data_IF_307695829323
#
_entry.id   IF_307695829323
#
_cell.length_a   1.000
_cell.length_b   1.000
_cell.length_c   1.000
_cell.angle_alpha   90.00
_cell.angle_beta   90.00
_cell.angle_gamma   90.00
#
_symmetry.space_group_name_H-M   'P 1'
#
loop_
_entity.id
_entity.type
_entity.pdbx_description
1 polymer ?
#
# COMPACT_ATOMS: atom_id res chain seq x y z
N UNK A 1 2.46 2.34 -3.44
CA UNK A 1 0.92 2.93 -4.57
C UNK A 1 0.81 2.38 -5.64
N UNK A 2 -0.17 2.78 -6.54
CA UNK A 2 -0.25 2.43 -7.80
C UNK A 2 1.13 2.89 -8.70
N UNK A 3 0.93 2.78 -9.89
CA UNK A 3 1.29 3.69 -10.97
C UNK A 3 0.49 4.06 -12.21
N UNK A 4 0.54 5.80 -12.22
CA UNK A 4 -0.76 6.09 -13.26
C UNK A 4 0.35 7.18 -14.72
N UNK A 5 -0.60 6.52 -15.64
CA UNK A 5 0.48 7.96 -16.94
C UNK A 5 -0.72 7.58 -17.70
N UNK A 6 -0.07 9.07 -18.68
CA UNK A 6 -1.26 9.20 -19.81
C UNK A 6 -0.66 8.48 -21.23
N UNK A 7 -0.96 7.83 -21.92
CA UNK A 7 -0.28 6.82 -22.81
C UNK A 7 -1.06 6.88 -24.38
N UNK A 8 0.41 6.68 -25.47
CA UNK A 8 -0.39 6.06 -26.41
C UNK A 8 -0.14 4.94 -26.13
N UNK A 9 -1.55 3.74 -26.64
CA UNK A 9 -1.67 2.45 -26.77
C UNK A 9 -1.90 2.07 -27.67
N UNK A 10 -1.88 0.83 -28.39
CA UNK A 10 -1.50 -0.36 -29.29
C UNK A 10 -2.53 -1.56 -28.87
N UNK A 11 -3.57 -1.70 -29.34
CA UNK A 11 -4.47 -3.18 -29.73
C UNK A 11 -4.23 -3.70 -30.80
N UNK A 12 -4.74 -4.84 -31.29
CA UNK A 12 -5.29 -5.86 -32.19
C UNK A 12 -6.12 -5.12 -32.93
N UNK A 13 -7.38 -4.17 -32.40
CA UNK A 13 -8.27 -3.82 -33.11
C UNK A 13 -7.91 -1.76 -33.41
N UNK A 14 -7.05 -1.45 -32.74
CA UNK A 14 -6.16 -0.50 -33.06
C UNK A 14 -5.78 0.50 -32.36
N UNK A 15 -5.33 1.59 -32.83
CA UNK A 15 -4.54 2.21 -31.43
C UNK A 15 -5.42 3.19 -30.70
N UNK A 16 -5.03 3.45 -29.44
CA UNK A 16 -6.20 4.47 -28.64
C UNK A 16 -5.36 5.48 -27.72
N UNK A 17 -5.76 6.67 -27.08
CA UNK A 17 -4.64 7.04 -26.64
C UNK A 17 -5.59 7.09 -24.92
N UNK A 18 -5.27 7.31 -23.71
CA UNK A 18 -5.83 7.28 -22.43
C UNK A 18 -5.31 6.97 -21.02
N UNK A 19 -5.80 7.01 -20.04
CA UNK A 19 -5.03 6.58 -18.58
C UNK A 19 -5.16 5.25 -18.41
N UNK A 20 -3.49 5.19 -18.16
CA UNK A 20 -2.93 3.88 -18.05
C UNK A 20 -2.97 3.47 -16.21
N UNK A 21 -2.93 2.84 -15.38
CA UNK A 21 -2.98 2.51 -14.14
C UNK A 21 -2.62 1.04 -13.46
N UNK A 22 -1.43 1.17 -13.38
CA UNK A 22 -1.28 -0.03 -12.65
C UNK A 22 -1.85 -0.40 -11.06
N UNK A 23 -3.04 -0.71 -10.64
CA UNK A 23 -3.28 -1.29 -9.17
C UNK A 23 -3.42 -2.37 -8.94
N UNK A 24 -1.72 -2.60 -8.34
CA UNK A 24 -2.16 -4.39 -8.07
C UNK A 24 -3.00 -4.97 -7.47
N UNK A 25 -3.88 -6.25 -8.22
CA UNK A 25 -2.86 -7.07 -8.96
C UNK A 25 -3.53 -6.80 -10.44
N UNK A 26 -4.25 -5.24 -11.08
CA UNK A 26 -4.73 -4.92 -12.32
C UNK A 26 -3.85 -3.98 -13.16
N UNK A 27 -4.21 -4.17 -14.00
CA UNK A 27 -3.60 -2.77 -15.46
C UNK A 27 -4.66 -2.36 -15.31
N UNK A 28 -5.22 -1.31 -15.23
CA UNK A 28 -6.12 -0.32 -16.00
C UNK A 28 -5.68 0.48 -17.28
N UNK A 29 -6.79 0.10 -18.39
CA UNK A 29 -6.71 1.31 -19.16
C UNK A 29 -7.92 2.05 -19.75
N UNK A 30 -8.19 3.27 -19.71
CA UNK A 30 -9.15 4.37 -19.44
C UNK A 30 -9.11 5.06 -21.18
N UNK A 31 -9.28 4.94 -22.51
CA UNK A 31 -8.86 5.90 -23.63
C UNK A 31 -10.55 5.64 -23.93
N UNK A 32 -10.73 5.05 -25.46
CA UNK A 32 -11.99 5.10 -26.04
C UNK A 32 -12.78 4.00 -25.24
N UNK A 33 -12.44 3.01 -24.37
CA UNK A 33 -12.74 1.81 -24.08
C UNK A 33 -11.99 1.66 -22.69
N UNK A 34 -12.81 1.73 -21.50
CA UNK A 34 -12.22 0.58 -20.26
C UNK A 34 -11.56 -0.99 -20.35
N UNK A 35 -10.41 -0.83 -20.08
CA UNK A 35 -9.88 -2.19 -20.46
C UNK A 35 -9.36 -2.69 -19.44
N UNK A 36 -9.14 -4.05 -18.97
CA UNK A 36 -9.10 -4.49 -17.50
C UNK A 36 -7.95 -5.63 -17.58
N UNK A 37 -6.72 -5.88 -17.36
CA UNK A 37 -6.16 -6.85 -17.58
C UNK A 37 -5.41 -7.14 -16.18
N UNK A 38 -5.71 -9.02 -15.76
CA UNK A 38 -5.28 -9.16 -14.81
C UNK A 38 -5.10 -10.51 -14.89
N UNK A 39 -4.11 -11.53 -14.11
CA UNK A 39 -3.88 -12.69 -14.00
C UNK A 39 -2.99 -13.48 -15.07
N UNK A 40 -3.00 -14.20 -16.14
CA UNK A 40 -2.84 -14.84 -17.18
C UNK A 40 -2.13 -13.25 -18.33
N UNK A 41 -3.37 -12.61 -17.95
CA UNK A 41 -2.86 -11.01 -19.12
C UNK A 41 -1.70 -10.51 -18.62
N UNK A 42 -1.53 -10.63 -17.51
CA UNK A 42 -0.10 -9.64 -16.96
C UNK A 42 1.10 -10.55 -16.45
N UNK A 43 0.69 -11.72 -16.85
CA UNK A 43 1.85 -12.67 -17.13
C UNK A 43 3.10 -12.62 -18.34
N UNK A 44 4.47 -12.45 -18.30
CA UNK A 44 5.61 -12.24 -19.22
C UNK A 44 5.20 -11.04 -19.67
N UNK A 45 4.59 -10.15 -19.05
CA UNK A 45 4.89 -8.51 -18.94
C UNK A 45 6.04 -8.28 -19.33
N UNK A 46 6.73 -7.64 -20.24
CA UNK A 46 7.86 -6.69 -20.59
C UNK A 46 8.37 -5.09 -21.05
N UNK A 47 9.36 -4.90 -21.18
CA UNK A 47 9.64 -3.56 -21.56
C UNK A 47 10.04 -3.69 -23.02
N UNK A 48 9.63 -3.12 -23.97
CA UNK A 48 10.25 -3.41 -25.00
C UNK A 48 10.44 -1.99 -25.72
N UNK A 49 11.16 -1.13 -26.24
CA UNK A 49 11.52 -0.26 -27.29
C UNK A 49 10.34 1.15 -26.76
N UNK A 50 10.88 0.87 -25.49
CA UNK A 50 9.60 2.25 -25.01
C UNK A 50 8.63 1.65 -24.39
N UNK A 51 7.71 0.62 -24.56
CA UNK A 51 6.34 0.22 -24.57
C UNK A 51 6.36 -0.65 -23.15
N UNK A 52 5.49 -0.35 -22.77
CA UNK A 52 4.74 -2.18 -21.74
C UNK A 52 4.12 -2.44 -22.39
N UNK A 53 4.75 -4.08 -23.02
CA UNK A 53 4.36 -4.79 -23.73
C UNK A 53 3.56 -6.03 -23.16
N UNK A 54 2.53 -6.10 -23.36
CA UNK A 54 1.38 -7.49 -22.69
C UNK A 54 1.37 -8.72 -23.61
N UNK A 55 1.31 -9.87 -23.09
CA UNK A 55 1.37 -11.21 -23.61
C UNK A 55 0.62 -11.54 -24.52
N UNK A 56 -0.69 -10.55 -25.09
CA UNK A 56 -1.67 -10.13 -25.89
C UNK A 56 -1.12 -9.52 -27.36
N UNK A 57 -0.16 -9.06 -27.36
CA UNK A 57 1.01 -7.95 -27.99
C UNK A 57 0.34 -6.47 -28.13
N UNK A 58 -0.17 -6.14 -26.54
CA UNK A 58 -0.80 -4.73 -26.98
C UNK A 58 0.50 -4.13 -25.93
N UNK A 59 0.32 -2.90 -26.56
CA UNK A 59 1.51 -1.82 -26.34
C UNK A 59 1.00 -0.49 -25.92
N UNK A 60 1.83 -0.32 -24.42
CA UNK A 60 1.69 1.20 -24.01
C UNK A 60 2.70 1.96 -24.03
N UNK A 61 2.83 3.12 -24.63
CA UNK A 61 3.79 3.94 -24.89
C UNK A 61 4.17 4.52 -23.53
N UNK A 62 5.52 4.76 -22.89
CA UNK A 62 5.53 4.73 -21.47
C UNK A 62 7.09 5.96 -21.59
N UNK A 63 7.94 5.20 -22.33
CA UNK A 63 9.01 5.49 -22.31
C UNK A 63 10.20 4.39 -21.60
N UNK A 64 11.29 4.41 -21.66
CA UNK A 64 12.08 3.04 -21.91
C UNK A 64 12.54 2.83 -20.28
N UNK A 65 12.84 3.69 -19.78
CA UNK A 65 12.98 3.91 -18.09
C UNK A 65 11.20 3.28 -17.15
N UNK A 66 10.43 4.07 -17.72
CA UNK A 66 9.10 3.96 -17.49
C UNK A 66 8.56 2.27 -17.22
N UNK A 67 8.25 2.30 -18.92
CA UNK A 67 8.36 0.86 -18.99
C UNK A 67 8.78 -0.56 -18.53
N UNK A 68 10.34 -0.56 -18.00
CA UNK A 68 10.91 -1.18 -17.00
C UNK A 68 10.76 -1.33 -15.76
N UNK A 69 10.07 -0.07 -15.05
CA UNK A 69 9.59 -0.06 -13.88
C UNK A 69 8.46 -0.24 -13.42
N UNK A 70 7.44 -0.67 -14.64
CA UNK A 70 6.20 -1.07 -14.77
C UNK A 70 5.91 -2.48 -14.90
N UNK A 71 6.83 -2.78 -15.84
CA UNK A 71 7.01 -4.30 -16.23
C UNK A 71 7.38 -5.13 -14.38
N UNK A 72 9.17 -4.80 -13.85
CA UNK A 72 9.19 -4.67 -12.80
C UNK A 72 8.09 -5.25 -11.86
N UNK A 73 7.31 -3.45 -11.80
CA UNK A 73 6.27 -3.95 -10.40
C UNK A 73 5.38 -4.84 -10.55
N UNK A 74 5.03 -4.95 -12.02
CA UNK A 74 3.88 -6.54 -12.38
C UNK A 74 4.32 -7.55 -11.97
N UNK A 75 5.29 -7.95 -12.65
CA UNK A 75 5.84 -9.19 -12.29
C UNK A 75 6.96 -9.56 -10.94
N UNK A 76 7.10 -8.34 -10.09
CA UNK A 76 7.81 -8.39 -8.74
C UNK A 76 6.69 -7.72 -7.80
N UNK A 77 5.37 -8.21 -7.66
CA UNK A 77 4.57 -7.01 -6.43
C UNK A 77 5.04 -7.23 -5.08
N UNK A 78 5.55 -6.15 -4.72
CA UNK A 78 5.75 -5.61 -3.26
C UNK A 78 5.07 -6.13 -2.23
N UNK A 79 5.30 -7.07 -1.22
CA UNK A 79 4.54 -7.44 -0.13
C UNK A 79 3.55 -6.57 0.59
N UNK A 80 2.84 -7.07 1.43
CA UNK A 80 2.35 -6.27 2.09
C UNK A 80 3.34 -5.52 3.43
N UNK A 81 4.13 -6.35 4.05
CA UNK A 81 5.03 -5.94 4.89
C UNK A 81 6.08 -4.88 4.09
N UNK A 82 6.81 -5.02 2.86
CA UNK A 82 7.22 -4.01 2.11
C UNK A 82 6.71 -2.83 2.17
N UNK A 83 5.09 -2.46 1.77
CA UNK A 83 4.34 -1.22 2.10
C UNK A 83 4.23 -0.63 3.49
N UNK A 84 4.38 -1.76 4.51
CA UNK A 84 4.52 -1.45 5.83
C UNK A 84 5.80 -0.64 6.06
N UNK A 85 6.74 -0.76 5.35
CA UNK A 85 7.70 -0.73 5.94
C UNK A 85 8.64 -1.35 6.52
N UNK A 86 8.11 -2.94 6.93
CA UNK A 86 8.81 -3.62 8.02
C UNK A 86 10.05 -3.96 7.46
N UNK A 87 11.20 -3.98 8.41
CA UNK A 87 12.35 -4.22 7.78
C UNK A 87 13.14 -5.52 9.20
N UNK A 88 14.18 -6.40 8.72
CA UNK A 88 14.65 -7.41 9.69
C UNK A 88 15.00 -6.61 10.78
N UNK A 89 15.14 -6.84 11.75
CA UNK A 89 15.66 -6.34 13.70
C UNK A 89 14.86 -5.29 13.91
N UNK A 90 13.54 -4.79 13.26
CA UNK A 90 12.44 -3.78 13.76
C UNK A 90 12.17 -4.25 14.94
N UNK A 91 11.62 -3.38 16.08
CA UNK A 91 10.82 -3.78 17.12
C UNK A 91 9.48 -3.31 16.87
N UNK A 92 8.40 -4.19 16.17
CA UNK A 92 7.21 -4.54 16.12
C UNK A 92 6.16 -4.47 16.99
N UNK A 93 5.49 -4.07 17.69
CA UNK A 93 4.07 -4.41 18.01
C UNK A 93 2.88 -4.26 17.06
N UNK A 94 1.80 -5.43 18.11
CA UNK A 94 1.03 -5.34 17.19
C UNK A 94 -0.23 -5.36 18.22
N UNK A 95 -1.50 -4.70 18.41
CA UNK A 95 -2.35 -4.60 19.25
C UNK A 95 -3.96 -4.65 18.53
N UNK A 96 -4.94 -5.19 19.14
CA UNK A 96 -6.34 -5.94 18.47
C UNK A 96 -6.33 -6.17 17.01
N UNK A 97 -5.00 -6.51 16.04
CA UNK A 97 -5.42 -6.17 14.98
C UNK A 97 -6.19 -7.45 14.63
N UNK A 98 -6.86 -7.81 13.92
CA UNK A 98 -7.97 -9.15 13.79
C UNK A 98 -6.80 -9.85 12.21
N UNK A 99 -5.86 -10.25 12.23
CA UNK A 99 -5.49 -10.88 11.06
C UNK A 99 -4.30 -12.15 11.52
N UNK A 100 -4.77 -13.28 11.57
CA UNK A 100 -4.24 -14.21 11.99
C UNK A 100 -2.74 -15.03 11.81
N UNK A 101 -2.72 -14.20 9.98
CA UNK A 101 -1.43 -14.34 9.14
C UNK A 101 -0.42 -13.53 9.62
N UNK A 102 -0.56 -12.21 9.85
CA UNK A 102 0.29 -11.36 10.18
C UNK A 102 1.69 -11.44 11.15
N UNK A 103 1.37 -12.19 12.60
CA UNK A 103 2.58 -11.93 13.41
C UNK A 103 3.56 -13.52 12.41
N UNK A 104 2.97 -14.70 11.60
CA UNK A 104 3.78 -15.44 11.12
C UNK A 104 4.57 -14.68 10.10
N UNK A 105 4.17 -13.99 9.20
CA UNK A 105 4.84 -12.64 8.28
C UNK A 105 6.17 -12.00 8.68
N UNK A 106 5.76 -11.14 9.62
CA UNK A 106 5.98 -10.69 10.56
C UNK A 106 7.36 -11.33 11.35
N UNK A 107 7.20 -12.63 12.06
CA UNK A 107 8.42 -13.45 11.93
C UNK A 107 9.21 -13.83 10.97
N UNK A 108 8.89 -14.13 10.41
CA UNK A 108 9.28 -14.61 8.62
C UNK A 108 10.54 -13.46 8.30
N UNK A 109 10.09 -12.18 8.16
CA UNK A 109 10.84 -11.03 8.27
C UNK A 109 11.31 -11.25 8.81
N UNK A 110 11.74 -11.48 10.31
CA UNK A 110 12.88 -11.30 10.81
C UNK A 110 12.51 -9.75 11.80
N UNK A 111 11.34 -9.33 12.30
CA UNK A 111 10.71 -8.03 12.77
C UNK A 111 9.26 -9.09 13.80
N UNK A 112 9.63 -10.08 14.60
CA UNK A 112 8.38 -10.65 15.46
C UNK A 112 7.61 -9.98 16.25
N UNK A 113 6.36 -9.86 16.61
CA UNK A 113 5.94 -9.03 17.47
C UNK A 113 6.19 -9.36 18.37
N UNK A 114 6.48 -8.15 19.34
CA UNK A 114 6.75 -7.90 21.21
C UNK A 114 5.89 -7.30 21.18
N UNK A 115 5.68 -8.23 22.76
CA UNK A 115 4.07 -7.67 23.81
C UNK A 115 4.72 -6.49 24.36
N UNK A 116 6.42 -5.96 24.94
CA UNK A 116 6.63 -4.83 25.64
C UNK A 116 6.43 -3.44 24.49
N UNK A 117 5.87 -2.67 25.18
CA UNK A 117 5.33 -1.38 24.85
C UNK A 117 6.41 -0.48 24.98
N UNK A 118 7.45 -0.06 24.34
CA UNK A 118 8.65 0.64 24.15
C UNK A 118 9.95 0.29 23.42
N UNK A 119 10.19 1.47 22.75
CA UNK A 119 11.26 1.74 21.95
C UNK A 119 10.66 1.21 20.62
N UNK A 120 9.91 1.45 20.06
CA UNK A 120 9.13 0.19 19.13
C UNK A 120 9.24 1.46 17.84
N UNK A 121 9.68 0.63 16.61
CA UNK A 121 10.02 1.27 15.70
C UNK A 121 8.52 1.23 14.86
N UNK A 122 7.92 0.21 14.69
CA UNK A 122 6.25 -0.08 14.26
C UNK A 122 5.24 -0.48 15.14
N UNK A 123 4.42 0.05 15.81
CA UNK A 123 3.23 -0.04 16.78
C UNK A 123 1.51 -0.15 15.72
N UNK A 124 1.81 -1.34 14.79
CA UNK A 124 -0.20 -1.89 14.45
C UNK A 124 -0.97 -1.43 15.72
N UNK A 125 -2.03 -0.69 15.60
CA UNK A 125 -3.08 -0.68 16.39
C UNK A 125 -4.54 -0.42 15.49
N UNK A 126 -5.65 -1.56 15.79
CA UNK A 126 -6.45 -1.60 15.26
C UNK A 126 -7.26 -0.50 16.07
N UNK A 127 -8.16 0.05 15.05
CA UNK A 127 -9.31 1.07 15.28
C UNK A 127 -10.38 1.07 14.57
N UNK A 128 -11.61 1.13 15.08
CA UNK A 128 -12.98 0.44 14.31
C UNK A 128 -13.60 1.82 14.67
N UNK A 129 -13.83 2.33 15.97
CA UNK A 129 -14.29 3.45 16.19
C UNK A 129 -13.72 4.63 17.20
N UNK A 130 -14.32 6.16 16.37
CA UNK A 130 -13.53 6.78 17.49
C UNK A 130 -13.30 6.96 18.87
N UNK A 131 -13.91 5.88 19.58
CA UNK A 131 -12.98 5.98 21.37
C UNK A 131 -11.81 5.05 20.76
N UNK A 132 -11.71 4.46 19.92
CA UNK A 132 -10.42 3.80 19.82
C UNK A 132 -9.41 4.78 19.54
N UNK A 133 -9.56 5.28 18.51
CA UNK A 133 -8.91 6.88 18.65
C UNK A 133 -8.27 7.46 19.82
N UNK A 134 -9.03 7.82 20.84
CA UNK A 134 -8.55 8.53 21.71
C UNK A 134 -7.56 7.70 22.48
N UNK A 135 -7.14 6.95 21.96
CA UNK A 135 -6.08 5.93 22.51
C UNK A 135 -4.85 6.40 22.14
N UNK A 136 -5.13 7.01 21.21
CA UNK A 136 -3.61 7.47 20.31
C UNK A 136 -2.32 7.96 21.07
N UNK A 137 -2.67 9.30 22.25
CA UNK A 137 -1.90 9.58 22.62
C UNK A 137 -1.34 9.14 23.57
N UNK A 138 -1.66 8.19 24.37
CA UNK A 138 -0.68 6.50 25.53
C UNK A 138 0.08 5.85 24.33
N UNK A 139 -0.37 5.03 23.14
CA UNK A 139 0.53 4.89 21.96
C UNK A 139 1.69 5.58 21.63
N UNK A 140 1.79 6.71 21.20
CA UNK A 140 2.55 7.76 21.00
C UNK A 140 4.21 7.41 22.06
N UNK A 141 3.85 7.66 23.45
CA UNK A 141 5.36 7.27 24.58
C UNK A 141 5.99 6.33 24.04
N UNK A 142 5.29 4.72 23.68
CA UNK A 142 5.78 3.65 23.34
C UNK A 142 6.78 3.96 21.95
N UNK A 143 6.74 4.70 21.00
CA UNK A 143 7.58 4.77 19.63
C UNK A 143 9.07 5.45 20.23
N UNK A 144 9.82 4.88 19.23
CA UNK A 144 10.81 5.59 19.23
C UNK A 144 10.80 6.87 18.50
N UNK A 145 11.87 7.51 18.52
CA UNK A 145 11.90 9.42 18.04
C UNK A 145 11.52 8.96 16.02
N UNK A 146 11.78 7.87 15.53
CA UNK A 146 12.06 7.93 14.50
C UNK A 146 10.94 6.56 14.12
N UNK A 147 9.90 6.33 15.13
CA UNK A 147 9.11 5.10 14.97
C UNK A 147 7.93 5.97 14.34
N UNK A 148 6.81 4.74 13.70
CA UNK A 148 5.69 5.21 13.48
C UNK A 148 4.29 4.45 14.39
N UNK A 149 3.42 5.46 13.96
CA UNK A 149 1.74 4.31 14.55
C UNK A 149 1.53 3.78 12.96
N UNK A 150 1.23 2.63 12.87
CA UNK A 150 -0.26 2.42 12.21
C UNK A 150 -1.44 2.00 12.80
N UNK A 151 -2.01 3.02 12.38
CA UNK A 151 -3.89 2.80 12.43
C UNK A 151 -4.44 1.69 11.48
N UNK A 152 -4.86 0.71 11.91
CA UNK A 152 -5.64 -0.31 11.18
C UNK A 152 -7.15 -0.46 11.35
N UNK A 153 -7.87 -0.26 10.34
CA UNK A 153 -9.25 -0.07 10.25
C UNK A 153 -10.00 -0.42 9.04
N UNK A 154 -11.29 -0.80 9.33
CA UNK A 154 -12.08 -1.43 8.22
C UNK A 154 -12.03 -0.90 7.26
N UNK A 155 -12.04 -1.12 5.52
CA UNK A 155 -12.45 -0.41 4.56
C UNK A 155 -13.73 -0.94 3.84
N UNK A 156 -14.15 -0.74 2.77
CA UNK A 156 -15.14 -0.59 1.86
C UNK A 156 -16.39 -0.41 2.36
N UNK A 157 -17.41 -1.33 2.29
CA UNK A 157 -18.91 -0.99 2.79
C UNK A 157 -18.89 -1.21 4.61
N UNK A 158 -17.87 -2.03 5.23
CA UNK A 158 -18.20 -2.23 6.77
C UNK A 158 -16.99 -1.27 7.66
N UNK A 159 -16.81 -0.05 6.58
CA UNK A 159 -15.86 0.62 7.69
C UNK A 159 -16.84 1.85 8.22
N UNK A 160 -16.31 1.57 9.39
CA UNK A 160 -17.27 2.37 10.65
C UNK A 160 -16.11 3.98 10.88
N UNK A 161 -15.16 3.95 10.48
CA UNK A 161 -14.27 5.20 10.37
C UNK A 161 -13.81 5.26 8.67
N UNK A 162 -13.54 6.95 8.89
CA UNK A 162 -13.31 7.71 7.46
C UNK A 162 -12.16 7.90 7.72
N UNK A 163 -10.94 7.66 6.72
CA UNK A 163 -9.62 7.94 6.80
C UNK A 163 -9.51 9.43 7.55
N UNK A 164 -10.84 10.75 6.92
CA UNK A 164 -10.12 12.02 7.66
C UNK A 164 -10.60 12.12 8.74
N UNK A 165 -11.23 11.10 9.80
CA UNK A 165 -11.32 11.16 10.99
C UNK A 165 -10.62 10.51 11.85
N UNK A 166 -9.80 9.39 11.18
CA UNK A 166 -8.30 9.12 11.62
C UNK A 166 -7.19 10.49 11.57
N UNK A 167 -6.94 10.72 10.27
CA UNK A 167 -6.10 11.71 10.12
C UNK A 167 -6.13 12.59 10.91
N UNK A 168 -7.83 13.68 11.43
CA UNK A 168 -8.19 14.63 12.41
C UNK A 168 -6.94 14.20 13.65
N UNK A 169 -7.83 12.81 14.45
CA UNK A 169 -7.46 12.43 15.87
C UNK A 169 -6.05 12.48 15.59
N UNK A 170 -4.98 11.84 15.04
CA UNK A 170 -3.70 11.61 15.02
C UNK A 170 -3.19 13.13 15.14
N UNK A 171 -3.81 13.97 13.97
CA UNK A 171 -2.89 15.21 13.90
C UNK A 171 -3.14 15.74 15.34
N UNK A 172 -4.11 15.60 16.28
CA UNK A 172 -4.65 16.25 17.24
C UNK A 172 -3.41 15.88 18.49
N UNK A 173 -2.16 15.39 17.88
CA UNK A 173 -1.28 14.57 18.66
C UNK A 173 -0.07 14.73 18.39
N UNK A 174 0.01 15.77 17.31
CA UNK A 174 1.68 16.10 16.73
C UNK A 174 1.64 14.86 15.95
N UNK A 175 1.07 14.23 15.56
CA UNK A 175 1.00 13.19 14.14
C UNK A 175 1.07 13.90 12.88
N UNK A 176 1.49 13.27 11.78
CA UNK A 176 1.32 13.76 10.40
C UNK A 176 1.36 12.48 9.74
N UNK A 177 0.39 12.59 8.82
CA UNK A 177 -0.13 11.12 7.99
C UNK A 177 1.06 10.83 6.93
N UNK A 178 1.52 10.14 6.56
CA UNK A 178 2.46 9.69 5.47
C UNK A 178 2.36 8.75 4.67
N UNK A 179 1.55 7.70 4.84
CA UNK A 179 1.31 6.83 3.56
C UNK A 179 -0.09 6.15 4.25
N UNK A 180 -0.72 5.42 3.01
CA UNK A 180 -2.23 5.18 3.51
C UNK A 180 -1.61 3.63 2.56
N UNK A 181 -1.98 2.37 3.03
CA UNK A 181 -1.34 0.90 2.60
C UNK A 181 -2.94 0.24 2.41
N UNK A 182 -3.36 -0.45 1.49
CA UNK A 182 -4.21 -1.43 1.90
C UNK A 182 -3.46 -2.94 1.85
N UNK A 183 -4.37 -3.00 3.33
CA UNK A 183 -3.95 -3.94 4.69
C UNK A 183 -3.99 -5.48 4.17
N UNK A 184 -5.17 -5.63 4.14
CA UNK A 184 -5.94 -7.41 3.69
C UNK A 184 -7.41 -6.81 3.10
N UNK A 185 -7.88 -7.85 2.53
CA UNK A 185 -9.12 -7.52 1.92
C UNK A 185 -10.06 -6.48 2.53
N UNK A 186 -10.34 -6.78 4.19
CA UNK A 186 -11.05 -6.29 4.51
C UNK A 186 -10.54 -5.14 5.67
N UNK A 187 -9.00 -4.79 5.41
CA UNK A 187 -8.31 -3.91 6.52
C UNK A 187 -7.72 -2.36 5.31
N UNK A 188 -8.00 -1.41 5.53
CA UNK A 188 -7.15 -0.41 5.19
C UNK A 188 -6.03 -0.11 6.89
N UNK A 189 -4.88 0.40 6.00
CA UNK A 189 -3.72 1.00 7.28
C UNK A 189 -3.25 2.52 6.85
N UNK A 190 -3.43 3.42 7.98
CA UNK A 190 -2.55 4.48 7.52
C UNK A 190 -1.49 4.67 8.81
N UNK A 191 -0.43 4.81 8.10
CA UNK A 191 1.00 5.58 8.86
C UNK A 191 1.07 7.10 9.26
N UNK A 192 1.38 6.94 10.22
CA UNK A 192 1.55 8.32 11.31
C UNK A 192 3.32 8.51 11.92
N UNK A 193 3.70 9.52 12.24
CA UNK A 193 5.20 9.62 12.61
C UNK A 193 5.06 11.28 13.20
N UNK A 194 5.57 11.08 14.06
CA UNK A 194 5.80 12.65 14.51
C UNK A 194 6.49 13.72 13.11
N UNK A 195 5.82 14.73 13.75
CA UNK A 195 6.05 16.29 12.86
C UNK A 195 7.52 16.35 12.96
N UNK A 196 8.27 16.32 11.86
CA UNK A 196 9.88 16.78 12.19
C UNK A 196 9.96 18.41 12.68
N UNK A 197 10.50 18.32 14.02
CA UNK A 197 10.60 20.02 14.11
C UNK A 197 11.77 20.77 13.03
#
# INVERSE_FOLDING_TARGET
MGKDAQVRARFADGEDAGRLQYEAPKLLFRGAARRVFEGEALKGVRAEAGDLVLADGSRFALGDKAAASWADAILNPRSRLDKLGVKPGMKVAVLNVADEVLADELTERGAAPVADLADLDLLFYAADSLADLDRIPDLIPALTGKGALWIVSRKGKAANLKDVEVMAAARGHGLVDTKVVGFSDTLTALRFTRRRI
#
